data_IF_557938751293
#
_entry.id   IF_557938751293
#
_cell.length_a   1.000
_cell.length_b   1.000
_cell.length_c   1.000
_cell.angle_alpha   90.00
_cell.angle_beta   90.00
_cell.angle_gamma   90.00
#
_symmetry.space_group_name_H-M   'P 1'
#
loop_
_entity.id
_entity.type
_entity.pdbx_description
1 polymer ?
#
# COMPACT_ATOMS: atom_id res chain seq x y z
N UNK A 1 9.81 20.60 -1.19
CA UNK A 1 8.78 20.75 -2.21
C UNK A 1 7.57 21.03 -1.05
N UNK A 2 6.44 21.76 -1.25
CA UNK A 2 5.13 21.76 -0.56
C UNK A 2 4.53 20.21 -0.75
N UNK A 3 3.47 20.09 -0.10
CA UNK A 3 2.46 19.10 -0.27
C UNK A 3 1.62 19.57 -1.71
N UNK A 4 1.31 20.66 -1.65
CA UNK A 4 0.59 21.16 -3.07
C UNK A 4 1.86 21.13 -4.82
N UNK A 5 3.02 20.73 -4.25
CA UNK A 5 3.55 20.88 -5.22
C UNK A 5 3.47 19.19 -5.60
N UNK A 6 3.60 18.59 -4.56
CA UNK A 6 3.86 17.17 -4.69
C UNK A 6 2.43 16.65 -5.31
N UNK A 7 1.41 17.54 -4.78
CA UNK A 7 0.26 17.10 -5.25
C UNK A 7 -0.40 17.39 -6.93
N UNK A 8 0.66 18.32 -7.14
CA UNK A 8 0.68 18.80 -8.36
C UNK A 8 0.92 17.81 -9.42
N UNK A 9 2.49 17.64 -9.05
CA UNK A 9 3.50 16.48 -9.87
C UNK A 9 2.37 15.82 -10.12
N UNK A 10 2.31 14.79 -8.71
CA UNK A 10 1.34 13.33 -9.06
C UNK A 10 0.35 13.51 -9.83
N UNK A 11 -0.04 14.55 -10.02
CA UNK A 11 -1.58 14.78 -11.05
C UNK A 11 -0.87 14.68 -12.51
N UNK A 12 0.07 15.61 -12.64
CA UNK A 12 0.92 16.07 -13.86
C UNK A 12 1.51 14.64 -14.46
N UNK A 13 1.34 13.41 -13.70
CA UNK A 13 1.84 12.42 -13.99
C UNK A 13 1.08 11.13 -14.31
N UNK A 14 -0.52 11.28 -14.02
CA UNK A 14 -1.16 10.77 -14.16
C UNK A 14 -2.08 10.25 -15.97
N UNK A 15 -1.33 11.22 -17.38
CA UNK A 15 -1.63 10.50 -18.62
C UNK A 15 -0.65 9.87 -18.90
N UNK A 16 0.71 9.74 -18.48
CA UNK A 16 1.59 9.09 -18.37
C UNK A 16 1.18 7.74 -17.68
N UNK A 17 1.21 7.18 -16.88
CA UNK A 17 0.97 6.48 -16.37
C UNK A 17 -0.28 5.38 -16.89
N UNK A 18 -1.31 6.29 -17.44
CA UNK A 18 -2.41 5.88 -18.38
C UNK A 18 -2.15 5.34 -19.39
N UNK A 19 -1.27 6.27 -20.33
CA UNK A 19 -0.19 5.59 -21.98
C UNK A 19 0.36 4.26 -21.43
N UNK A 20 0.69 4.02 -20.33
CA UNK A 20 1.88 2.89 -19.96
C UNK A 20 1.11 1.56 -19.76
N UNK A 21 0.16 1.87 -19.01
CA UNK A 21 -0.81 1.03 -18.44
C UNK A 21 -0.88 -0.50 -18.61
N UNK A 22 -0.81 -0.77 -19.99
CA UNK A 22 -1.01 -2.08 -20.31
C UNK A 22 0.26 -2.44 -20.90
N UNK A 23 0.95 -1.96 -21.39
CA UNK A 23 2.64 -2.08 -21.12
C UNK A 23 3.01 -2.68 -20.02
N UNK A 24 2.96 -2.03 -18.79
CA UNK A 24 2.85 -2.45 -17.60
C UNK A 24 2.76 -3.72 -17.14
N UNK A 25 1.29 -3.79 -17.82
CA UNK A 25 0.68 -5.50 -17.22
C UNK A 25 1.48 -6.14 -17.98
N UNK A 26 1.64 -6.41 -19.01
CA UNK A 26 2.38 -7.29 -19.87
C UNK A 26 3.91 -7.56 -19.66
N UNK A 27 4.42 -6.13 -19.01
CA UNK A 27 5.81 -6.32 -18.93
C UNK A 27 5.86 -7.02 -17.30
N UNK A 28 5.10 -7.33 -16.60
CA UNK A 28 4.80 -7.45 -15.41
C UNK A 28 5.54 -6.77 -13.93
N UNK A 29 5.95 -5.12 -14.16
CA UNK A 29 6.76 -4.42 -13.70
C UNK A 29 6.69 -3.32 -14.29
N UNK A 30 6.84 -2.39 -13.42
CA UNK A 30 6.62 -1.15 -13.64
C UNK A 30 7.78 -0.44 -14.56
N UNK A 31 7.88 0.31 -15.53
CA UNK A 31 9.10 0.55 -16.66
C UNK A 31 9.74 1.60 -15.80
N UNK A 32 11.08 1.33 -15.88
CA UNK A 32 12.33 2.51 -15.36
C UNK A 32 12.04 3.76 -15.41
N UNK A 33 11.26 4.19 -16.58
CA UNK A 33 10.80 5.37 -17.06
C UNK A 33 9.83 6.35 -16.11
N UNK A 34 8.78 5.14 -15.77
CA UNK A 34 7.94 5.65 -14.49
C UNK A 34 8.53 5.70 -13.59
N UNK A 35 9.49 5.13 -12.78
CA UNK A 35 9.96 5.46 -11.60
C UNK A 35 11.50 6.17 -11.31
N UNK A 36 12.08 6.35 -12.92
CA UNK A 36 12.79 7.66 -13.12
C UNK A 36 11.90 9.28 -13.29
N UNK A 37 10.58 9.02 -13.17
CA UNK A 37 9.48 10.14 -13.42
C UNK A 37 8.99 10.50 -11.60
N UNK A 38 8.82 9.30 -11.39
CA UNK A 38 8.69 9.43 -9.13
C UNK A 38 10.21 10.56 -9.15
N UNK A 39 11.04 9.79 -9.10
CA UNK A 39 12.35 10.37 -8.63
C UNK A 39 12.64 11.83 -8.98
N UNK A 40 12.75 12.18 -10.07
CA UNK A 40 12.29 13.58 -10.83
C UNK A 40 11.57 14.44 -9.66
N UNK A 41 10.19 14.22 -9.65
CA UNK A 41 8.87 14.83 -9.03
C UNK A 41 9.22 14.43 -7.92
N UNK A 42 10.35 14.07 -7.24
CA UNK A 42 10.31 13.93 -5.83
C UNK A 42 9.12 13.30 -4.89
N UNK A 43 8.50 12.85 -5.30
CA UNK A 43 7.04 12.36 -4.91
C UNK A 43 7.45 11.06 -4.10
N UNK A 44 8.43 9.86 -4.22
CA UNK A 44 8.73 8.90 -3.72
C UNK A 44 9.30 9.20 -2.38
N UNK A 45 10.13 10.91 -2.13
CA UNK A 45 10.73 11.40 -0.83
C UNK A 45 9.52 12.02 0.19
N UNK A 46 8.08 11.94 -0.25
CA UNK A 46 6.68 12.45 0.81
C UNK A 46 7.00 12.01 2.44
N UNK A 47 7.34 11.13 2.49
CA UNK A 47 7.39 10.53 3.85
C UNK A 47 8.95 10.57 4.62
N UNK A 48 10.29 10.96 3.87
CA UNK A 48 11.36 10.65 4.14
C UNK A 48 11.71 12.09 4.95
N UNK A 49 12.19 12.08 6.42
CA UNK A 49 13.11 12.88 7.08
C UNK A 49 13.25 13.92 6.40
N UNK A 50 13.30 15.15 6.76
CA UNK A 50 13.98 16.61 6.09
C UNK A 50 15.37 16.41 6.21
N UNK A 51 16.09 15.54 6.91
CA UNK A 51 17.52 15.68 7.47
C UNK A 51 17.92 14.66 6.40
N UNK A 52 17.39 14.26 5.63
CA UNK A 52 18.08 13.73 4.81
C UNK A 52 17.34 13.75 3.02
N UNK A 53 17.03 15.01 3.30
CA UNK A 53 16.29 14.92 1.91
C UNK A 53 14.62 15.18 1.34
N UNK A 54 14.10 14.90 2.00
CA UNK A 54 12.47 14.14 2.05
C UNK A 54 11.33 15.48 2.44
N UNK A 55 10.47 15.91 2.13
CA UNK A 55 9.75 16.19 2.41
C UNK A 55 8.94 16.14 3.57
N UNK A 56 9.02 15.29 4.46
CA UNK A 56 8.45 15.12 5.82
C UNK A 56 6.91 15.22 6.03
N UNK A 57 5.94 15.09 4.60
CA UNK A 57 5.24 15.28 4.99
C UNK A 57 4.01 14.70 5.86
N UNK A 58 2.53 15.39 5.92
CA UNK A 58 1.70 14.49 6.93
C UNK A 58 0.69 13.32 5.80
N UNK A 59 1.00 11.84 6.66
CA UNK A 59 0.35 10.72 6.00
C UNK A 59 -0.56 11.11 4.83
N UNK A 60 -1.54 11.95 4.71
CA UNK A 60 -3.04 12.21 4.26
C UNK A 60 -2.41 12.51 2.54
N UNK A 61 -1.09 13.26 2.75
CA UNK A 61 -0.52 13.78 1.40
C UNK A 61 -0.07 12.69 0.57
N UNK A 62 0.26 11.72 0.95
CA UNK A 62 1.14 11.11 0.93
C UNK A 62 -0.15 9.45 0.14
N UNK A 63 -1.08 9.75 0.99
CA UNK A 63 -2.28 8.82 0.48
C UNK A 63 -3.14 9.30 -0.89
N UNK A 64 -3.06 10.79 -0.63
CA UNK A 64 -3.76 11.83 -2.06
C UNK A 64 -2.92 11.34 -3.07
N UNK A 65 -1.36 11.08 -3.15
CA UNK A 65 -0.71 11.42 -4.26
C UNK A 65 -1.18 9.71 -4.49
N UNK A 66 -1.06 8.11 -3.82
CA UNK A 66 -1.18 6.98 -4.31
C UNK A 66 -3.07 7.25 -4.84
N UNK A 67 -3.71 8.04 -4.56
CA UNK A 67 -5.30 7.86 -5.17
C UNK A 67 -5.16 8.60 -6.77
N UNK A 68 -4.22 10.00 -6.96
CA UNK A 68 -3.81 10.28 -7.88
C UNK A 68 -3.11 9.46 -8.94
N UNK A 69 -2.28 8.67 -8.16
CA UNK A 69 -1.70 8.38 -8.97
C UNK A 69 -2.74 6.58 -10.21
N UNK A 70 -3.29 6.21 -9.41
CA UNK A 70 -4.15 5.33 -9.45
C UNK A 70 -5.60 5.53 -10.32
N UNK A 71 -5.44 6.94 -10.43
CA UNK A 71 -6.33 7.25 -11.50
C UNK A 71 -5.62 7.11 -13.32
N UNK A 72 -4.47 6.82 -13.45
CA UNK A 72 -3.74 6.35 -14.66
C UNK A 72 -3.64 4.83 -14.65
N UNK A 73 -2.73 4.56 -13.78
CA UNK A 73 -2.47 3.21 -13.79
C UNK A 73 -2.24 1.90 -12.32
N UNK A 74 -2.69 1.16 -11.63
CA UNK A 74 -3.03 0.89 -10.66
C UNK A 74 -1.94 -0.02 -10.14
N UNK A 75 -0.99 -0.37 -10.94
CA UNK A 75 0.15 -1.25 -10.63
C UNK A 75 1.39 -0.47 -10.39
N UNK A 76 1.31 0.64 -11.14
CA UNK A 76 2.32 1.97 -11.03
C UNK A 76 2.04 2.79 -9.41
N UNK A 77 0.73 3.02 -8.80
CA UNK A 77 -0.11 3.59 -7.87
C UNK A 77 0.29 2.31 -6.79
N UNK A 78 0.46 1.67 -6.71
CA UNK A 78 0.62 0.53 -5.71
C UNK A 78 1.99 0.07 -5.19
N UNK A 79 2.84 0.33 -6.13
CA UNK A 79 4.17 0.33 -6.39
C UNK A 79 4.87 1.61 -5.45
N UNK A 80 4.39 2.98 -5.93
CA UNK A 80 4.29 3.70 -5.23
C UNK A 80 4.06 3.89 -4.11
N UNK A 81 2.88 3.27 -3.52
CA UNK A 81 2.33 2.79 -2.51
C UNK A 81 3.75 2.49 -1.27
N UNK A 82 3.70 1.29 -1.64
CA UNK A 82 4.84 0.32 -1.12
C UNK A 82 6.29 1.07 -1.08
N UNK A 83 6.91 1.88 -2.28
CA UNK A 83 8.10 2.49 -1.91
C UNK A 83 8.25 3.62 -0.82
N UNK A 84 7.02 4.44 -0.87
CA UNK A 84 6.77 5.67 -0.15
C UNK A 84 6.31 5.03 1.26
N UNK A 85 5.74 4.56 1.37
CA UNK A 85 5.39 3.99 2.90
C UNK A 85 6.60 3.46 3.80
N UNK A 86 7.65 3.02 2.77
CA UNK A 86 8.41 2.17 3.35
C UNK A 86 9.78 3.50 3.44
N UNK A 87 9.78 4.64 3.13
CA UNK A 87 10.32 5.50 3.25
C UNK A 87 9.91 6.25 4.96
N UNK A 88 8.79 5.70 5.66
CA UNK A 88 7.94 6.07 6.81
C UNK A 88 8.91 5.17 7.66
N UNK A 89 8.94 3.75 7.04
CA UNK A 89 9.10 2.68 8.00
C UNK A 89 10.79 3.09 8.04
N UNK A 90 11.27 3.13 7.45
CA UNK A 90 13.34 3.52 7.46
C UNK A 90 13.21 4.69 8.51
N UNK A 91 12.20 5.31 8.32
CA UNK A 91 12.37 6.78 9.31
C UNK A 91 12.20 6.22 10.91
N UNK A 92 11.56 5.41 10.69
CA UNK A 92 10.90 4.67 12.51
C UNK A 92 12.59 4.07 12.87
N UNK A 93 13.14 3.22 12.29
CA UNK A 93 14.77 2.71 12.57
C UNK A 93 15.44 3.86 13.28
N UNK A 94 16.50 3.65 13.76
CA UNK A 94 17.45 4.29 14.64
C UNK A 94 18.65 4.87 13.29
N UNK A 95 18.83 5.80 13.81
CA UNK A 95 20.08 7.08 13.40
C UNK A 95 20.87 6.38 12.02
N UNK A 96 21.63 5.53 12.58
CA UNK A 96 22.72 4.57 11.71
C UNK A 96 22.04 3.52 10.57
N UNK A 97 20.63 2.87 10.71
CA UNK A 97 20.32 2.12 9.82
C UNK A 97 19.76 3.29 8.90
N UNK A 98 19.30 4.41 9.01
CA UNK A 98 18.73 5.64 8.24
C UNK A 98 19.66 5.60 7.44
N UNK A 99 21.00 6.21 8.42
CA UNK A 99 22.21 6.67 7.21
C UNK A 99 22.63 5.35 6.53
N UNK A 100 23.09 4.31 6.59
CA UNK A 100 23.06 3.31 5.67
C UNK A 100 22.24 3.23 4.27
N UNK A 101 20.80 3.68 4.35
CA UNK A 101 20.10 3.99 3.38
C UNK A 101 20.37 5.16 2.42
N UNK A 102 20.09 6.22 3.19
CA UNK A 102 20.16 8.05 2.63
C UNK A 102 21.37 8.15 3.01
N UNK A 103 22.10 8.07 3.58
CA UNK A 103 23.10 8.83 3.92
C UNK A 103 24.59 9.12 2.53
N UNK A 104 24.31 7.97 1.65
CA UNK A 104 25.24 8.28 0.55
C UNK A 104 24.41 8.62 -0.65
N UNK A 105 22.98 8.13 -0.71
CA UNK A 105 22.07 8.08 -1.79
C UNK A 105 20.78 8.37 -1.18
N UNK A 106 20.35 9.50 -0.97
CA UNK A 106 19.29 10.23 -0.26
C UNK A 106 17.88 9.61 -0.99
N UNK A 107 18.47 9.61 -2.42
CA UNK A 107 17.07 8.96 -3.52
C UNK A 107 16.96 7.55 -2.82
N UNK A 108 17.43 6.68 -2.84
CA UNK A 108 17.36 5.12 -2.52
C UNK A 108 15.84 4.69 -2.23
N UNK A 109 15.23 4.06 -2.64
CA UNK A 109 13.88 3.20 -1.91
C UNK A 109 13.99 2.21 -1.62
N UNK A 110 13.24 1.54 -1.08
CA UNK A 110 12.89 0.40 0.04
C UNK A 110 11.32 -0.20 -0.58
N UNK A 111 12.03 -1.47 -1.07
CA UNK A 111 10.88 -3.02 -1.17
C UNK A 111 10.78 -3.69 -0.11
N UNK A 112 9.55 -4.66 0.04
CA UNK A 112 9.32 -5.15 1.40
C UNK A 112 8.84 -6.43 1.18
N UNK A 113 9.34 -7.89 2.17
CA UNK A 113 8.49 -8.51 2.17
C UNK A 113 7.87 -8.96 4.06
N UNK A 114 6.98 -8.36 4.37
CA UNK A 114 6.98 -7.95 5.36
C UNK A 114 6.23 -9.55 6.49
N UNK A 115 6.04 -10.81 6.10
CA UNK A 115 5.54 -11.67 6.86
C UNK A 115 6.13 -12.35 7.06
N UNK A 116 6.25 -12.51 8.49
CA UNK A 116 7.41 -13.41 9.78
C UNK A 116 7.77 -14.75 8.85
N UNK A 117 8.03 -15.53 7.78
CA UNK A 117 7.91 -16.55 7.32
C UNK A 117 9.25 -17.46 7.81
N UNK A 118 9.97 -16.78 8.10
CA UNK A 118 11.38 -16.82 8.56
C UNK A 118 11.48 -16.68 9.54
N UNK A 119 12.91 -17.40 10.11
CA UNK A 119 13.26 -17.40 10.92
C UNK A 119 14.98 -16.83 11.03
N UNK A 120 15.70 -15.74 11.98
CA UNK A 120 17.19 -15.13 11.93
C UNK A 120 17.75 -16.22 13.33
N UNK A 121 18.87 -16.19 12.60
CA UNK A 121 19.65 -17.15 13.53
C UNK A 121 20.43 -15.67 14.58
N UNK A 122 20.50 -16.26 15.31
CA UNK A 122 21.89 -14.56 16.32
C UNK A 122 22.98 -15.06 16.18
N UNK A 123 23.61 -13.76 15.65
CA UNK A 123 25.07 -13.98 15.77
C UNK A 123 26.06 -12.88 16.30
N UNK A 124 26.69 -12.73 16.52
CA UNK A 124 28.02 -11.92 17.23
C UNK A 124 27.17 -10.54 16.68
N UNK A 125 26.72 -9.75 17.04
CA UNK A 125 26.54 -8.38 16.00
C UNK A 125 25.62 -8.34 15.41
N UNK A 126 24.33 -9.27 15.71
CA UNK A 126 23.38 -9.34 14.57
C UNK A 126 22.52 -11.02 14.51
N UNK A 127 21.93 -11.07 13.21
CA UNK A 127 21.63 -12.50 12.84
C UNK A 127 21.99 -12.46 11.37
N UNK A 128 21.88 -13.89 11.06
CA UNK A 128 22.10 -14.64 9.97
C UNK A 128 20.45 -14.95 9.50
N UNK A 129 20.33 -14.89 8.03
CA UNK A 129 18.92 -14.94 7.54
C UNK A 129 19.00 -15.52 6.43
N UNK A 130 17.90 -16.59 6.10
CA UNK A 130 17.86 -17.34 4.87
C UNK A 130 16.73 -17.43 4.83
N UNK A 131 16.47 -17.50 3.63
CA UNK A 131 14.69 -18.31 3.20
C UNK A 131 14.14 -17.50 1.65
N UNK A 132 12.62 -17.58 1.58
CA UNK A 132 12.19 -16.74 0.53
C UNK A 132 11.05 -16.11 1.45
N UNK A 133 10.95 -14.33 0.54
CA UNK A 133 10.29 -13.78 1.28
C UNK A 133 9.21 -13.30 -0.08
N UNK A 134 8.21 -13.72 -0.58
CA UNK A 134 7.31 -13.66 -1.48
C UNK A 134 6.65 -12.36 -1.44
N UNK A 135 6.15 -11.73 -2.83
CA UNK A 135 5.27 -10.27 -2.77
C UNK A 135 5.66 -9.16 -2.75
N UNK A 136 7.32 -8.87 -2.84
CA UNK A 136 7.94 -7.93 -2.76
C UNK A 136 7.68 -6.89 -4.11
N UNK A 137 6.46 -5.69 -4.06
CA UNK A 137 6.64 -5.20 -4.43
C UNK A 137 7.26 -4.03 -5.15
N UNK A 138 7.52 -4.19 -6.67
CA UNK A 138 8.46 -2.90 -6.39
C UNK A 138 10.02 -3.00 -6.89
N UNK A 139 10.56 -4.47 -6.16
CA UNK A 139 11.65 -4.75 -5.63
C UNK A 139 12.74 -4.71 -7.05
N UNK A 140 12.64 -4.72 -8.12
CA UNK A 140 13.64 -4.68 -9.21
C UNK A 140 13.95 -3.33 -9.09
N UNK A 141 13.25 -2.23 -8.58
CA UNK A 141 13.69 -0.63 -8.76
C UNK A 141 14.58 0.30 -7.23
N UNK A 142 14.51 -0.99 -6.27
CA UNK A 142 14.82 -0.59 -4.80
C UNK A 142 16.30 -1.09 -4.75
N UNK A 143 16.50 -0.17 -3.81
CA UNK A 143 18.13 -0.45 -3.37
C UNK A 143 17.76 -1.15 -2.30
N UNK A 144 17.48 -1.64 -1.15
CA UNK A 144 16.95 -2.16 0.25
C UNK A 144 15.50 -3.08 -0.06
N UNK A 145 15.94 -3.46 0.77
CA UNK A 145 14.51 -4.72 1.13
C UNK A 145 13.98 -4.46 2.99
N UNK A 146 13.17 -4.50 3.00
CA UNK A 146 12.75 -4.70 4.73
C UNK A 146 12.34 -5.81 4.69
N UNK A 147 12.40 -6.77 5.31
CA UNK A 147 12.08 -8.00 5.39
C UNK A 147 11.69 -8.36 6.87
N UNK A 148 10.58 -9.16 7.03
CA UNK A 148 9.77 -9.40 8.15
C UNK A 148 10.40 -11.07 8.68
N UNK A 149 11.13 -11.04 9.60
CA UNK A 149 11.57 -12.74 10.68
C UNK A 149 11.27 -12.74 12.28
N UNK A 150 11.42 -13.67 11.98
CA UNK A 150 11.56 -14.10 13.78
C UNK A 150 12.38 -14.11 13.80
N UNK A 151 13.10 -13.08 14.65
CA UNK A 151 14.97 -13.06 15.33
C UNK A 151 14.70 -13.96 17.04
N UNK A 152 15.53 -14.63 17.45
CA UNK A 152 15.52 -15.23 18.88
C UNK A 152 16.21 -13.67 19.70
N UNK A 153 16.01 -13.83 21.08
CA UNK A 153 16.87 -12.44 21.67
C UNK A 153 17.35 -13.15 23.11
N UNK A 154 18.64 -12.53 23.75
CA UNK A 154 19.14 -12.60 24.62
C UNK A 154 18.12 -13.69 25.74
N UNK A 155 16.92 -13.79 25.50
CA UNK A 155 15.75 -13.87 26.72
C UNK A 155 15.15 -15.51 25.85
N UNK A 156 15.42 -15.66 24.49
CA UNK A 156 15.24 -16.94 23.79
C UNK A 156 13.59 -16.67 23.58
N UNK A 157 13.26 -15.37 23.61
CA UNK A 157 11.92 -15.09 22.66
C UNK A 157 12.23 -14.65 21.14
N UNK A 158 11.44 -15.27 20.44
CA UNK A 158 11.14 -14.81 19.09
C UNK A 158 10.15 -13.54 18.56
N UNK A 159 10.58 -12.72 19.23
CA UNK A 159 9.86 -11.91 18.32
C UNK A 159 10.21 -10.79 16.91
N UNK A 160 8.73 -10.63 16.11
CA UNK A 160 9.57 -10.32 14.79
C UNK A 160 9.74 -9.18 14.77
N UNK A 161 11.02 -8.87 13.93
CA UNK A 161 11.68 -8.11 13.45
C UNK A 161 11.21 -7.56 12.19
N UNK A 162 11.38 -6.18 11.66
CA UNK A 162 11.86 -5.38 10.14
C UNK A 162 13.11 -5.61 10.45
N UNK A 163 13.75 -5.92 9.33
CA UNK A 163 15.58 -6.13 8.60
C UNK A 163 15.45 -5.82 7.31
N UNK A 164 16.33 -4.75 7.44
CA UNK A 164 17.01 -3.95 6.45
C UNK A 164 18.18 -4.57 5.90
N UNK A 165 18.29 -4.84 4.26
CA UNK A 165 18.93 -5.73 3.88
C UNK A 165 19.23 -4.92 2.16
N UNK A 166 20.28 -4.50 2.04
CA UNK A 166 21.13 -4.21 0.69
C UNK A 166 20.26 -5.56 -0.06
N UNK A 167 19.92 -4.84 -1.29
CA UNK A 167 19.56 -5.40 -2.83
C UNK A 167 20.41 -6.20 -3.29
N UNK A 168 21.93 -5.71 -3.55
CA UNK A 168 23.15 -6.47 -3.70
C UNK A 168 23.14 -7.88 -3.07
N UNK A 169 22.99 -7.99 -1.63
CA UNK A 169 22.68 -9.45 -1.13
C UNK A 169 21.73 -10.62 -1.16
N UNK A 170 20.85 -10.18 -2.40
CA UNK A 170 19.27 -10.50 -2.26
C UNK A 170 18.72 -11.43 -3.68
N UNK A 171 19.02 -12.38 -4.04
CA UNK A 171 18.47 -13.02 -5.31
C UNK A 171 17.18 -12.82 -5.62
N UNK A 172 16.13 -11.93 -7.20
CA UNK A 172 15.28 -12.20 -7.20
C UNK A 172 15.00 -12.96 -8.45
N UNK A 173 13.42 -13.69 -7.73
CA UNK A 173 13.27 -14.69 -8.44
C UNK A 173 11.86 -14.53 -9.24
N UNK A 174 11.78 -14.56 -10.20
CA UNK A 174 10.74 -14.18 -11.89
C UNK A 174 9.59 -14.81 -11.37
N UNK A 175 8.85 -14.98 -10.45
CA UNK A 175 7.16 -15.88 -10.09
C UNK A 175 6.34 -15.30 -9.99
N UNK A 176 6.16 -13.65 -10.15
CA UNK A 176 5.11 -12.94 -10.49
C UNK A 176 4.07 -13.48 -11.86
N UNK A 177 3.33 -13.81 -11.82
CA UNK A 177 2.20 -14.71 -12.39
C UNK A 177 1.11 -14.67 -12.05
N UNK A 178 0.15 -13.45 -11.79
CA UNK A 178 -1.02 -13.14 -11.24
C UNK A 178 -2.23 -12.96 -11.97
N UNK A 179 -3.60 -13.30 -11.20
CA UNK A 179 -4.89 -12.33 -11.56
C UNK A 179 -4.62 -10.78 -12.13
N UNK A 180 -4.74 -10.04 -11.08
CA UNK A 180 -4.14 -8.59 -11.19
C UNK A 180 -3.45 -8.38 -10.42
N UNK A 181 -3.12 -7.03 -10.24
CA UNK A 181 -1.81 -5.93 -10.03
C UNK A 181 -0.24 -6.82 -11.03
N UNK A 182 -0.93 -7.01 -12.01
CA UNK A 182 0.29 -7.81 -13.10
C UNK A 182 1.59 -6.97 -13.28
N UNK A 183 1.70 -5.34 -13.25
CA UNK A 183 2.52 -5.07 -13.27
C UNK A 183 3.32 -4.39 -12.00
N UNK A 184 3.13 -4.57 -10.42
CA UNK A 184 3.85 -4.40 -10.10
C UNK A 184 4.84 -5.24 -9.37
N UNK A 185 5.36 -6.19 -10.26
CA UNK A 185 6.74 -7.09 -10.20
C UNK A 185 6.72 -7.12 -8.60
N UNK A 186 5.61 -7.92 -8.04
CA UNK A 186 5.66 -8.71 -6.57
C UNK A 186 6.72 -9.56 -6.51
N UNK A 187 7.43 -9.82 -6.87
CA UNK A 187 8.17 -11.15 -7.14
C UNK A 187 9.32 -11.68 -5.61
N UNK A 188 9.15 -12.97 -5.47
CA UNK A 188 10.10 -13.58 -4.42
C UNK A 188 11.21 -13.29 -4.27
N UNK A 189 11.91 -12.20 -3.25
CA UNK A 189 13.39 -12.31 -2.68
C UNK A 189 14.18 -13.54 -2.14
N UNK A 190 15.04 -14.13 -2.20
CA UNK A 190 15.76 -15.20 -2.14
C UNK A 190 16.72 -15.10 -1.20
N UNK A 191 17.11 -14.96 -0.18
CA UNK A 191 18.44 -15.03 0.82
C UNK A 191 18.92 -16.00 0.87
N UNK A 192 20.54 -16.39 1.28
CA UNK A 192 21.32 -17.20 1.18
C UNK A 192 22.20 -16.81 2.38
N UNK A 193 22.22 -17.20 3.70
CA UNK A 193 23.17 -17.16 4.86
C UNK A 193 23.62 -15.17 5.30
N UNK A 194 22.54 -14.29 4.84
CA UNK A 194 22.85 -13.20 5.33
C UNK A 194 23.13 -12.33 6.21
N UNK A 195 24.43 -11.55 6.41
CA UNK A 195 24.11 -11.25 7.90
C UNK A 195 23.55 -9.98 7.60
N UNK A 196 22.78 -9.45 9.19
CA UNK A 196 21.96 -8.47 9.28
C UNK A 196 23.28 -7.78 10.04
N UNK A 197 23.21 -7.00 10.65
CA UNK A 197 23.51 -6.04 11.94
C UNK A 197 22.42 -5.73 12.71
N UNK A 198 22.66 -5.58 13.68
CA UNK A 198 21.46 -5.45 14.64
C UNK A 198 20.93 -4.02 14.78
N UNK A 199 21.96 -2.92 14.17
CA UNK A 199 21.21 -1.58 14.02
C UNK A 199 20.09 -1.45 12.85
N UNK A 200 20.60 -2.61 11.66
CA UNK A 200 19.33 -2.45 10.56
C UNK A 200 18.27 -3.58 11.07
N UNK A 201 17.89 -3.39 11.94
CA UNK A 201 16.34 -4.02 12.58
C UNK A 201 15.82 -3.14 13.24
N UNK A 202 14.65 -3.19 13.34
CA UNK A 202 13.35 -2.45 13.74
C UNK A 202 12.41 -3.61 14.64
N UNK A 203 12.05 -3.90 15.99
CA UNK A 203 11.00 -4.44 16.37
C UNK A 203 9.47 -4.19 15.75
N UNK A 204 8.86 -5.11 15.46
CA UNK A 204 7.23 -4.98 15.09
C UNK A 204 6.42 -4.58 16.07
N UNK A 205 6.59 -4.91 17.18
CA UNK A 205 6.32 -4.45 18.56
C UNK A 205 6.27 -2.69 18.71
N UNK A 206 7.28 -2.14 18.88
CA UNK A 206 7.68 -0.70 18.04
C UNK A 206 6.95 -0.17 17.48
N UNK A 207 6.88 -0.88 15.82
CA UNK A 207 6.08 0.18 15.20
C UNK A 207 4.52 -0.27 15.59
N UNK A 208 4.15 -1.11 16.20
CA UNK A 208 2.44 -1.43 16.10
C UNK A 208 2.14 -0.25 17.45
N UNK A 209 3.37 0.15 18.11
CA UNK A 209 3.09 1.03 19.89
C UNK A 209 3.12 2.38 19.56
N UNK A 210 3.99 2.37 18.04
CA UNK A 210 4.41 3.86 18.01
C UNK A 210 5.75 4.32 19.05
N UNK A 211 6.60 3.59 19.61
CA UNK A 211 7.54 3.66 20.39
C UNK A 211 9.06 3.54 19.51
N UNK A 212 8.82 3.53 18.72
CA UNK A 212 9.97 3.76 17.42
C UNK A 212 11.17 4.83 17.89
N UNK A 213 12.48 3.68 17.75
CA UNK A 213 13.63 4.43 18.19
C UNK A 213 14.22 6.34 16.81
N UNK A 214 12.80 6.18 15.82
CA UNK A 214 13.13 7.36 14.72
C UNK A 214 12.48 8.57 15.37
N UNK A 215 11.25 7.88 16.35
CA UNK A 215 10.79 9.07 17.05
C UNK A 215 11.44 9.91 18.07
N UNK A 216 12.62 9.14 18.48
CA UNK A 216 13.71 10.38 19.13
C UNK A 216 14.68 10.83 17.95
N UNK A 217 14.58 10.26 17.27
CA UNK A 217 15.65 10.58 16.38
C UNK A 217 15.23 12.15 15.90
N UNK A 218 13.98 12.02 15.27
CA UNK A 218 13.08 13.38 14.99
C UNK A 218 12.01 13.37 15.44
N UNK A 219 11.96 14.50 16.54
CA UNK A 219 11.04 14.74 17.82
C UNK A 219 9.82 15.68 16.92
N UNK A 220 10.62 16.45 15.89
CA UNK A 220 9.46 17.29 15.04
C UNK A 220 8.88 16.27 14.17
N UNK A 221 8.39 15.52 13.87
CA UNK A 221 7.83 14.68 13.26
C UNK A 221 6.68 13.21 13.84
N UNK A 222 5.84 14.06 14.13
CA UNK A 222 4.59 13.77 14.86
C UNK A 222 4.49 11.83 13.92
N UNK A 223 4.54 11.68 13.10
CA UNK A 223 4.08 10.70 12.49
C UNK A 223 4.73 9.73 12.87
N UNK A 224 6.44 9.80 13.56
CA UNK A 224 6.86 8.61 13.95
C UNK A 224 6.14 8.39 15.23
N UNK A 225 5.50 8.84 15.85
CA UNK A 225 4.90 7.93 17.05
C UNK A 225 3.56 7.36 16.53
N UNK A 226 3.28 7.69 16.03
CA UNK A 226 1.31 6.73 15.21
C UNK A 226 1.87 5.73 15.20
N UNK A 227 1.01 4.54 15.64
CA UNK A 227 1.34 2.64 15.85
C UNK A 227 1.11 2.75 14.02
N UNK A 228 1.71 1.58 13.51
CA UNK A 228 1.93 1.31 12.13
C UNK A 228 0.21 0.97 11.83
N UNK A 229 -0.67 0.16 12.38
CA UNK A 229 -1.61 -0.39 12.14
C UNK A 229 -2.67 1.04 12.24
N UNK A 230 -2.53 1.91 12.94
CA UNK A 230 -3.30 3.36 12.24
C UNK A 230 -2.88 4.07 10.96
N UNK A 231 -2.07 4.10 10.31
CA UNK A 231 -1.47 4.73 9.14
C UNK A 231 -1.92 3.47 7.46
N UNK A 232 -1.55 2.25 7.89
CA UNK A 232 -1.79 1.31 7.06
C UNK A 232 -3.01 1.05 6.50
N UNK A 233 -4.09 1.72 6.63
CA UNK A 233 -5.26 1.69 6.26
C UNK A 233 -5.11 2.25 5.00
N UNK A 234 -4.48 3.59 5.32
CA UNK A 234 -4.58 4.81 3.79
C UNK A 234 -3.19 4.58 3.19
N UNK A 235 -2.19 3.73 3.71
CA UNK A 235 -1.55 3.10 2.47
C UNK A 235 -1.70 2.61 0.95
N UNK A 236 -2.17 1.10 0.96
CA UNK A 236 -2.39 0.72 0.02
C UNK A 236 -4.44 0.78 -0.67
N UNK A 237 -5.18 0.76 0.21
CA UNK A 237 -6.13 0.99 0.12
C UNK A 237 -6.97 1.73 -0.84
N UNK A 238 -6.04 2.85 -0.65
CA UNK A 238 -6.86 3.82 -1.67
C UNK A 238 -6.70 3.71 -3.40
N UNK A 239 -5.74 2.90 -3.48
CA UNK A 239 -5.42 2.38 -4.90
C UNK A 239 -6.60 1.30 -5.35
N UNK A 240 -7.48 0.96 -4.88
CA UNK A 240 -8.67 0.08 -4.58
C UNK A 240 -9.69 0.92 -5.16
N UNK A 241 -10.16 1.86 -4.21
CA UNK A 241 -11.40 3.30 -3.94
C UNK A 241 -11.27 4.08 -5.18
N UNK A 242 -9.90 4.21 -5.95
CA UNK A 242 -9.39 5.12 -7.33
C UNK A 242 -10.20 4.60 -8.32
N UNK A 243 -9.68 2.82 -7.97
CA UNK A 243 -9.77 1.97 -9.40
C UNK A 243 -11.90 2.05 -9.66
N UNK A 244 -12.31 2.13 -8.30
CA UNK A 244 -13.42 1.81 -8.29
C UNK A 244 -14.62 2.96 -8.65
N UNK A 245 -13.76 4.72 -8.42
CA UNK A 245 -14.40 5.52 -9.02
C UNK A 245 -14.35 5.63 -10.89
N UNK A 246 -13.36 5.12 -11.21
CA UNK A 246 -13.08 4.69 -12.73
C UNK A 246 -14.01 4.18 -13.19
N UNK A 247 -14.29 2.90 -12.30
CA UNK A 247 -15.11 2.07 -13.19
C UNK A 247 -16.56 2.82 -13.08
N UNK A 248 -16.97 3.47 -12.12
CA UNK A 248 -18.35 4.46 -12.10
C UNK A 248 -18.56 5.03 -13.17
N UNK A 249 -17.52 6.08 -13.04
CA UNK A 249 -17.41 6.79 -14.28
C UNK A 249 -17.26 6.43 -16.06
N UNK A 250 -17.03 5.17 -15.72
CA UNK A 250 -16.81 4.43 -17.44
C UNK A 250 -17.79 3.37 -17.80
N UNK A 251 -18.25 2.88 -16.79
CA UNK A 251 -19.85 2.05 -17.26
C UNK A 251 -21.26 2.41 -17.55
N UNK A 252 -21.34 3.76 -16.88
CA UNK A 252 -22.60 4.17 -17.21
C UNK A 252 -21.94 4.90 -18.74
N UNK A 253 -21.41 5.46 -18.99
CA UNK A 253 -20.78 5.97 -20.60
C UNK A 253 -20.56 5.18 -21.32
N UNK A 254 -20.32 3.94 -21.04
CA UNK A 254 -20.01 2.33 -21.79
C UNK A 254 -21.51 2.06 -22.54
N UNK A 255 -22.35 1.88 -21.69
CA UNK A 255 -23.92 1.57 -21.29
C UNK A 255 -24.79 2.90 -22.23
N UNK A 256 -24.06 3.91 -22.42
CA UNK A 256 -25.19 4.90 -22.87
C UNK A 256 -24.87 5.38 -24.64
N UNK A 257 -23.31 4.77 -25.11
CA UNK A 257 -22.59 4.65 -26.29
C UNK A 257 -23.19 3.28 -26.84
N UNK A 258 -23.65 2.44 -26.40
CA UNK A 258 -24.28 1.29 -26.76
C UNK A 258 -25.97 1.37 -27.27
N UNK A 259 -26.54 2.26 -26.37
CA UNK A 259 -28.33 2.63 -26.79
C UNK A 259 -27.95 3.56 -27.89
N UNK A 260 -26.90 4.14 -28.11
CA UNK A 260 -27.34 5.06 -29.72
C UNK A 260 -26.82 3.79 -30.42
N UNK A 261 -26.55 3.05 -30.38
CA UNK A 261 -25.55 2.06 -32.03
C UNK A 261 -27.04 1.34 -31.96
N UNK A 262 -28.30 0.87 -31.26
CA UNK A 262 -29.13 0.66 -31.52
C UNK A 262 -29.51 -1.06 -31.24
N UNK A 263 -28.77 -0.80 -29.95
CA UNK A 263 -28.25 -2.36 -29.03
C UNK A 263 -29.15 -2.22 -28.29
N UNK A 264 -30.13 -3.43 -27.59
CA UNK A 264 -31.19 -3.52 -27.10
C UNK A 264 -31.17 -2.59 -25.93
N UNK A 265 -32.10 -2.28 -25.39
CA UNK A 265 -32.03 -0.49 -24.55
C UNK A 265 -31.78 -0.96 -23.18
N UNK A 266 -30.68 -1.81 -22.80
CA UNK A 266 -30.27 -1.83 -21.12
C UNK A 266 -30.51 -0.32 -20.44
N UNK A 267 -30.56 0.35 -20.87
CA UNK A 267 -30.67 1.47 -20.10
C UNK A 267 -32.41 1.59 -19.67
N UNK A 268 -32.65 1.68 -20.25
CA UNK A 268 -34.27 0.74 -20.23
C UNK A 268 -34.76 0.28 -19.30
N UNK A 269 -33.72 -0.87 -19.09
CA UNK A 269 -34.15 -1.84 -17.55
C UNK A 269 -33.54 -1.28 -16.24
N UNK A 270 -35.08 -1.52 -15.60
CA UNK A 270 -35.16 -1.16 -14.26
C UNK A 270 -34.23 -2.17 -13.34
N UNK A 271 -34.08 -3.06 -13.68
CA UNK A 271 -32.99 -4.05 -13.04
C UNK A 271 -31.19 -3.47 -13.52
N UNK A 272 -31.05 -2.71 -14.36
CA UNK A 272 -29.69 -2.35 -14.43
C UNK A 272 -29.53 -1.17 -13.96
N UNK A 273 -31.09 -0.56 -14.34
CA UNK A 273 -30.88 1.20 -13.38
C UNK A 273 -30.47 1.15 -12.00
N UNK A 274 -31.26 -0.19 -11.36
CA UNK A 274 -31.17 -0.60 -9.79
C UNK A 274 -29.52 -0.99 -9.59
N UNK A 275 -29.24 -1.95 -9.90
CA UNK A 275 -27.71 -2.38 -9.85
C UNK A 275 -26.46 -1.11 -9.70
N UNK A 276 -26.68 -0.74 -10.95
CA UNK A 276 -26.11 0.95 -11.07
C UNK A 276 -26.17 2.15 -9.86
N UNK A 277 -27.13 2.03 -9.33
CA UNK A 277 -27.57 2.80 -8.27
C UNK A 277 -26.83 2.06 -7.31
N UNK A 278 -26.98 0.78 -7.05
CA UNK A 278 -26.64 0.10 -5.89
C UNK A 278 -24.59 0.50 -5.81
N UNK A 279 -24.48 0.03 -6.96
CA UNK A 279 -22.51 0.15 -7.16
C UNK A 279 -22.73 1.47 -6.85
N UNK A 280 -23.13 2.96 -7.23
CA UNK A 280 -23.07 4.16 -6.91
C UNK A 280 -22.82 4.56 -5.62
N UNK A 281 -24.16 3.54 -4.66
CA UNK A 281 -24.10 4.17 -3.41
C UNK A 281 -22.93 3.38 -2.70
N UNK A 282 -22.70 1.96 -2.74
CA UNK A 282 -21.59 1.26 -2.11
C UNK A 282 -20.13 1.87 -2.28
N UNK A 283 -19.69 2.36 -3.96
CA UNK A 283 -18.76 3.18 -4.01
C UNK A 283 -18.41 4.22 -3.20
N UNK A 284 -19.20 5.34 -3.57
CA UNK A 284 -19.55 6.77 -3.13
C UNK A 284 -19.61 6.18 -1.23
N UNK A 285 -20.40 5.94 -1.16
CA UNK A 285 -20.10 5.66 0.98
C UNK A 285 -18.84 4.98 1.65
N UNK A 286 -18.22 4.27 0.64
CA UNK A 286 -16.98 3.58 0.84
C UNK A 286 -15.60 4.99 0.71
N UNK A 287 -15.77 5.21 -0.21
CA UNK A 287 -14.89 6.44 -0.46
C UNK A 287 -15.32 7.46 0.73
N UNK A 288 -16.39 8.17 1.05
CA UNK A 288 -16.95 8.76 2.17
C UNK A 288 -16.21 8.15 3.53
N UNK A 289 -16.62 7.17 3.91
CA UNK A 289 -15.76 6.41 4.99
C UNK A 289 -14.37 6.30 4.84
N UNK A 290 -13.16 6.20 3.57
CA UNK A 290 -11.63 5.98 3.39
C UNK A 290 -11.71 7.74 3.85
N UNK A 291 -11.59 8.57 3.32
CA UNK A 291 -11.32 10.14 3.43
C UNK A 291 -11.81 11.00 5.18
N UNK A 292 -12.93 10.48 5.10
CA UNK A 292 -13.85 10.67 6.90
C UNK A 292 -12.32 10.21 7.81
N UNK A 293 -12.23 8.75 7.50
CA UNK A 293 -11.46 8.13 8.54
C UNK A 293 -9.96 8.78 8.58
N UNK A 294 -9.14 8.94 7.21
CA UNK A 294 -8.23 9.45 7.07
C UNK A 294 -8.15 11.26 7.90
N UNK A 295 -9.28 11.76 7.50
CA UNK A 295 -9.00 13.41 8.40
C UNK A 295 -9.36 13.09 9.58
N UNK A 296 -10.07 12.55 10.12
CA UNK A 296 -9.87 12.57 11.73
C UNK A 296 -8.53 11.81 12.08
N UNK A 297 -8.17 10.66 11.69
CA UNK A 297 -6.84 10.33 11.84
C UNK A 297 -5.67 11.64 11.82
N UNK A 298 -5.73 12.41 10.70
CA UNK A 298 -4.64 13.19 10.83
C UNK A 298 -4.91 14.29 11.84
N UNK A 299 -6.18 14.55 11.96
CA UNK A 299 -6.12 15.75 13.25
C UNK A 299 -6.34 14.89 14.29
N UNK A 300 -6.11 13.84 14.69
CA UNK A 300 -5.95 13.33 16.01
C UNK A 300 -4.22 13.33 15.63
N UNK A 301 -3.28 12.87 15.08
CA UNK A 301 -1.73 13.24 15.03
C UNK A 301 -1.27 14.79 15.52
N UNK A 302 -2.02 15.72 14.54
CA UNK A 302 -1.80 16.97 14.60
C UNK A 302 -1.86 17.84 16.20
N UNK A 303 -2.76 16.97 16.64
CA UNK A 303 -3.55 17.15 18.58
C UNK A 303 -1.96 16.82 18.94
N UNK A 304 -1.69 15.89 18.63
CA UNK A 304 -0.29 15.67 19.89
C UNK A 304 -1.29 14.17 20.91
N UNK A 305 -2.33 14.10 20.71
CA UNK A 305 -2.94 13.32 21.37
C UNK A 305 -2.69 11.75 21.00
N UNK A 306 -2.28 10.77 22.49
CA UNK A 306 -1.82 9.67 22.07
C UNK A 306 -2.59 9.18 21.59
N UNK A 307 -2.59 8.45 20.16
CA UNK A 307 -3.28 7.19 19.53
C UNK A 307 -3.63 5.55 20.08
N UNK A 308 -4.86 5.67 20.60
CA UNK A 308 -5.34 4.27 21.07
C UNK A 308 -5.33 2.79 20.78
N UNK A 309 -5.41 1.68 21.11
CA UNK A 309 -5.59 0.55 20.88
C UNK A 309 -6.88 0.60 19.81
N UNK A 310 -7.94 1.00 20.36
CA UNK A 310 -9.44 1.55 19.74
C UNK A 310 -9.39 1.99 18.11
N UNK A 311 -8.91 3.21 18.31
CA UNK A 311 -8.48 4.42 17.13
C UNK A 311 -8.21 3.54 16.12
N UNK A 312 -6.87 2.51 16.70
CA UNK A 312 -6.07 1.64 15.39
C UNK A 312 -6.77 0.36 14.67
N UNK A 313 -7.66 0.02 15.66
CA UNK A 313 -8.77 -1.28 15.62
C UNK A 313 -9.90 -0.35 14.59
N UNK A 314 -10.27 0.63 14.93
CA UNK A 314 -11.82 1.21 14.52
C UNK A 314 -11.05 1.67 12.95
N UNK A 315 -9.94 2.34 12.35
CA UNK A 315 -9.31 2.38 11.21
C UNK A 315 -9.13 1.44 10.76
N UNK A 316 -8.45 0.34 11.13
CA UNK A 316 -8.40 -0.60 10.29
C UNK A 316 -9.71 -1.53 9.98
N UNK A 317 -10.89 -1.60 10.59
CA UNK A 317 -12.30 -2.23 10.64
C UNK A 317 -13.11 -1.54 10.04
N UNK A 318 -12.98 0.26 9.81
CA UNK A 318 -14.04 1.14 8.52
C UNK A 318 -13.51 0.49 7.35
N UNK A 319 -11.94 0.74 6.94
CA UNK A 319 -11.45 0.91 5.81
C UNK A 319 -11.71 -0.59 5.16
N UNK A 320 -11.11 -1.99 5.57
CA UNK A 320 -11.64 -3.60 5.52
C UNK A 320 -13.34 -3.43 5.09
N UNK A 321 -14.09 -2.66 5.86
CA UNK A 321 -15.54 -2.63 5.42
C UNK A 321 -15.64 -1.89 4.33
N UNK A 322 -15.27 -0.74 4.74
CA UNK A 322 -15.04 -0.10 2.87
C UNK A 322 -14.89 -1.17 1.29
N UNK A 323 -13.28 -0.94 1.76
CA UNK A 323 -13.13 -2.11 0.53
C UNK A 323 -13.63 -3.06 0.58
N UNK A 324 -14.57 -4.01 1.22
CA UNK A 324 -15.63 -4.79 0.63
C UNK A 324 -16.58 -4.31 0.19
N UNK A 325 -17.08 -2.66 0.51
CA UNK A 325 -18.23 -2.10 -0.42
C UNK A 325 -17.92 -1.96 -2.32
N UNK A 326 -16.16 -1.52 -1.63
CA UNK A 326 -16.18 -1.32 -3.33
C UNK A 326 -15.98 -2.20 -4.48
N UNK A 327 -15.60 -3.74 -3.70
CA UNK A 327 -15.49 -4.99 -4.17
C UNK A 327 -16.93 -5.18 -4.84
N UNK A 328 -18.08 -4.96 -3.96
CA UNK A 328 -19.52 -5.38 -4.43
C UNK A 328 -19.86 -4.56 -5.52
N UNK A 329 -19.33 -3.30 -5.54
CA UNK A 329 -19.81 -1.73 -6.11
C UNK A 329 -18.80 -2.13 -7.35
N UNK A 330 -17.82 -3.04 -7.63
CA UNK A 330 -17.48 -3.15 -8.89
C UNK A 330 -17.96 -4.44 -9.44
N UNK A 331 -17.77 -5.51 -8.76
CA UNK A 331 -18.53 -6.60 -9.37
C UNK A 331 -20.03 -6.57 -9.77
N UNK A 332 -21.05 -5.65 -9.26
CA UNK A 332 -22.08 -5.25 -9.98
C UNK A 332 -22.02 -4.51 -11.08
N UNK A 333 -21.39 -3.87 -11.43
CA UNK A 333 -20.68 -2.75 -12.58
C UNK A 333 -19.96 -3.41 -13.51
N UNK A 334 -19.43 -4.77 -13.15
CA UNK A 334 -19.20 -5.93 -14.54
C UNK A 334 -20.35 -6.70 -14.43
N UNK A 335 -21.44 -7.32 -13.46
CA UNK A 335 -22.74 -7.83 -14.34
C UNK A 335 -22.92 -7.07 -15.26
N UNK A 336 -23.14 -5.28 -15.01
CA UNK A 336 -24.03 -4.66 -15.97
C UNK A 336 -23.80 -4.38 -17.00
N UNK A 337 -22.17 -4.70 -17.30
CA UNK A 337 -21.62 -4.62 -18.43
C UNK A 337 -21.55 -5.70 -19.65
N UNK A 338 -21.78 -6.72 -18.49
CA UNK A 338 -21.84 -8.02 -19.72
C UNK A 338 -20.86 -8.82 -20.28
N UNK A 339 -21.08 -9.93 -20.94
CA UNK A 339 -20.09 -10.69 -21.36
C UNK A 339 -18.64 -9.89 -22.23
N UNK A 340 -18.39 -8.91 -22.69
CA UNK A 340 -17.46 -7.90 -22.92
C UNK A 340 -16.46 -8.11 -21.96
N UNK A 341 -16.82 -8.00 -20.55
CA UNK A 341 -15.65 -7.70 -19.59
C UNK A 341 -14.45 -9.05 -20.05
N UNK A 342 -14.80 -9.99 -20.20
CA UNK A 342 -13.84 -11.26 -20.71
C UNK A 342 -13.22 -11.21 -21.55
N UNK A 343 -13.03 -10.32 -22.72
CA UNK A 343 -11.95 -9.51 -23.47
C UNK A 343 -11.32 -8.65 -22.92
N UNK A 344 -9.37 -9.18 -23.21
CA UNK A 344 -8.45 -8.14 -22.53
C UNK A 344 -8.42 -6.55 -23.03
N UNK A 345 -9.13 -6.52 -24.16
CA UNK A 345 -9.68 -5.48 -24.53
C UNK A 345 -10.63 -4.62 -23.77
N UNK A 346 -11.35 -4.66 -23.11
CA UNK A 346 -12.06 -4.45 -22.42
C UNK A 346 -11.74 -3.42 -21.34
N UNK A 347 -11.67 -1.90 -21.26
CA UNK A 347 -10.81 -1.45 -20.16
C UNK A 347 -11.61 -1.47 -18.22
N UNK A 348 -13.11 -2.17 -18.42
CA UNK A 348 -13.23 -2.69 -16.80
C UNK A 348 -12.40 -4.12 -16.74
N UNK A 349 -12.33 -5.18 -17.47
CA UNK A 349 -11.62 -6.26 -17.13
C UNK A 349 -10.24 -5.91 -15.99
N UNK A 350 -9.49 -4.97 -16.39
CA UNK A 350 -8.21 -4.72 -15.80
C UNK A 350 -8.53 -4.34 -14.01
N UNK A 351 -9.07 -3.48 -14.36
CA UNK A 351 -10.06 -2.74 -12.73
C UNK A 351 -10.31 -4.08 -11.90
N UNK A 352 -11.93 -4.67 -12.59
CA UNK A 352 -12.54 -5.54 -11.76
C UNK A 352 -10.93 -6.57 -11.03
N UNK A 353 -9.84 -7.08 -11.91
CA UNK A 353 -9.27 -8.04 -11.55
C UNK A 353 -8.18 -7.62 -10.49
N UNK A 354 -7.73 -6.06 -11.16
CA UNK A 354 -7.02 -5.57 -9.77
C UNK A 354 -7.78 -5.60 -8.35
N UNK A 355 -8.91 -4.69 -8.68
CA UNK A 355 -9.84 -5.09 -7.20
C UNK A 355 -10.32 -6.26 -6.55
N UNK A 356 -10.57 -6.94 -7.42
CA UNK A 356 -10.34 -8.82 -6.52
C UNK A 356 -9.01 -8.70 -6.11
N UNK A 357 -7.35 -8.57 -6.71
CA UNK A 357 -6.63 -9.01 -6.00
C UNK A 357 -6.25 -8.12 -4.79
N UNK A 358 -6.46 -7.06 -4.82
CA UNK A 358 -6.38 -6.10 -3.35
C UNK A 358 -7.60 -6.52 -2.74
N UNK A 359 -8.57 -7.27 -2.70
CA UNK A 359 -9.47 -7.58 -1.79
C UNK A 359 -8.48 -8.83 -0.62
N UNK A 360 -8.02 -9.42 -1.72
CA UNK A 360 -6.96 -10.61 -0.74
C UNK A 360 -5.93 -10.00 0.08
N UNK A 361 -5.69 -9.27 0.38
CA UNK A 361 -4.57 -8.36 0.96
C UNK A 361 -5.11 -8.03 2.49
N UNK A 362 -3.93 -8.19 3.31
CA UNK A 362 -4.22 -8.45 4.61
C UNK A 362 -4.40 -7.01 5.19
N UNK A 363 -4.27 -6.36 4.58
CA UNK A 363 -4.33 -5.20 5.24
C UNK A 363 -6.40 -4.08 4.83
N UNK A 364 -6.63 -5.08 3.99
CA UNK A 364 -8.19 -5.42 3.85
C UNK A 364 -9.32 -6.24 3.86
N UNK A 365 -8.40 -7.37 4.56
CA UNK A 365 -9.39 -8.67 4.73
C UNK A 365 -10.14 -8.92 6.29
N UNK A 366 -11.38 -8.77 6.04
CA UNK A 366 -12.17 -8.93 7.24
C UNK A 366 -11.96 -9.13 8.32
N UNK A 367 -11.66 -10.69 7.96
CA UNK A 367 -11.08 -11.81 9.58
C UNK A 367 -10.00 -10.65 10.22
N UNK A 368 -8.81 -10.38 9.33
CA UNK A 368 -8.01 -10.04 9.92
C UNK A 368 -7.97 -8.67 10.34
N UNK A 369 -9.00 -7.96 10.19
CA UNK A 369 -9.46 -6.47 10.88
C UNK A 369 -10.70 -6.31 11.69
N UNK A 370 -11.54 -7.00 11.70
CA UNK A 370 -12.85 -7.13 12.11
C UNK A 370 -13.03 -7.70 13.82
N UNK A 371 -11.78 -9.19 13.57
CA UNK A 371 -11.60 -9.77 14.83
C UNK A 371 -11.03 -8.66 16.01
N UNK A 372 -9.94 -8.12 15.56
CA UNK A 372 -9.06 -7.19 16.49
C UNK A 372 -9.95 -6.16 17.52
N UNK A 373 -10.86 -5.73 16.48
CA UNK A 373 -11.75 -4.41 16.65
C UNK A 373 -12.81 -5.16 17.60
N UNK A 374 -13.79 -6.44 17.12
CA UNK A 374 -14.02 -6.55 18.00
C UNK A 374 -13.90 -7.50 19.62
N UNK A 375 -12.55 -7.80 19.59
CA UNK A 375 -12.25 -8.04 20.84
C UNK A 375 -11.64 -6.79 21.61
N UNK A 376 -11.65 -5.69 20.94
CA UNK A 376 -11.23 -4.53 21.47
C UNK A 376 -12.59 -4.02 22.26
N UNK A 377 -13.74 -4.16 21.99
CA UNK A 377 -15.34 -4.07 22.05
C UNK A 377 -15.92 -4.94 23.41
N UNK A 378 -14.86 -6.21 23.33
CA UNK A 378 -15.28 -6.70 24.15
C UNK A 378 -14.35 -6.70 25.63
N UNK A 379 -13.64 -5.86 25.64
CA UNK A 379 -12.81 -5.38 26.50
C UNK A 379 -11.27 -6.70 26.71
N UNK A 380 -11.70 -7.43 25.58
CA UNK A 380 -10.17 -8.30 25.07
C UNK A 380 -9.13 -7.85 24.46
N UNK A 381 -7.86 -7.96 24.53
CA UNK A 381 -6.51 -8.16 23.77
C UNK A 381 -6.88 -8.54 22.62
N UNK A 382 -6.91 -6.99 21.19
CA UNK A 382 -6.41 -7.34 20.30
C UNK A 382 -5.83 -8.15 20.10
N UNK A 383 -5.78 -9.26 19.48
CA UNK A 383 -4.84 -10.29 18.14
C UNK A 383 -4.85 -9.31 17.27
N UNK A 384 -3.75 -9.04 16.86
CA UNK A 384 -2.90 -8.13 15.91
C UNK A 384 -2.03 -9.52 15.35
N UNK A 385 -2.53 -10.20 14.33
CA UNK A 385 -2.11 -10.51 13.50
C UNK A 385 -0.50 -10.41 12.79
N UNK A 386 0.27 -10.96 12.86
CA UNK A 386 1.83 -10.73 12.37
C UNK A 386 1.59 -10.90 11.08
N UNK A 387 0.80 -10.09 10.23
CA UNK A 387 0.96 -10.53 8.72
C UNK A 387 1.22 -9.02 8.18
#
# INVERSE_FOLDING_TARGET
MTAADLLTCATALVPDLAARATATEAARSIPVETIAAYHRSGILRALQPRAFGGAQLPFDVFSRIVETLAQGCSASAWVYAVLGEHQWVVACMNERAQADVWGTTPEAVVSSSLAPRNNATPVDGGWRLSGEFPFSSGCQHAQWAILGARAEDAAGNKPTRYMLVPMTEIDIRDDWHVLGLRGTGSRTLVLRDVFIPAHRTVLLKDLLEGTTPGAVVHPDYPLLRAPRGFLVPFSLPPVMFSLARRALAMVPASLRSRLSRGVRDLGESEVVQMQLSEAGAEIDLANLVLHSRRAESMAMLDSGQPIGVEDTMRNRRDVAFAAEQIRRGVERLAEISGSRIVHDSDPLQPILRDVLTIATHSVVLRHTNYVPYGRTMLGLPPTIGEA
#
